data_IF_921254941597
#
_entry.id   IF_921254941597
#
_cell.length_a   1.000
_cell.length_b   1.000
_cell.length_c   1.000
_cell.angle_alpha   90.00
_cell.angle_beta   90.00
_cell.angle_gamma   90.00
#
_symmetry.space_group_name_H-M   'P 1'
#
loop_
_entity.id
_entity.type
_entity.pdbx_description
1 polymer ?
#
# COMPACT_ATOMS: atom_id res chain seq x y z
N UNK A 1 -5.71 -26.75 6.22
CA UNK A 1 -4.69 -27.62 5.90
C UNK A 1 -3.64 -27.23 4.79
N UNK A 2 -4.90 -26.93 3.25
CA UNK A 2 -4.11 -26.62 2.53
C UNK A 2 -3.35 -25.09 2.19
N UNK A 3 -4.36 -23.84 2.80
CA UNK A 3 -3.52 -23.07 2.60
C UNK A 3 -2.61 -23.23 3.84
N UNK A 4 -1.99 -23.82 4.46
CA UNK A 4 -0.18 -24.01 5.16
C UNK A 4 0.29 -24.09 4.38
N UNK A 5 -0.27 -25.66 3.58
CA UNK A 5 0.94 -26.14 2.56
C UNK A 5 1.03 -24.98 1.07
N UNK A 6 0.27 -24.00 1.05
CA UNK A 6 0.45 -23.19 0.00
C UNK A 6 1.39 -21.96 0.00
N UNK A 7 1.18 -21.58 1.91
CA UNK A 7 2.28 -20.64 2.35
C UNK A 7 3.78 -21.45 2.65
N UNK A 8 3.49 -22.30 2.68
CA UNK A 8 4.51 -23.68 2.69
C UNK A 8 5.71 -23.41 1.41
N UNK A 9 4.97 -23.38 0.62
CA UNK A 9 5.63 -23.56 -1.16
C UNK A 9 5.89 -22.00 -1.31
N UNK A 10 4.95 -21.11 -1.71
CA UNK A 10 5.25 -20.12 -1.38
C UNK A 10 6.47 -18.92 -0.46
N UNK A 11 6.87 -20.05 0.69
CA UNK A 11 8.18 -19.40 0.99
C UNK A 11 9.66 -19.48 0.50
N UNK A 12 9.69 -20.43 -0.26
CA UNK A 12 10.28 -21.03 -1.10
C UNK A 12 10.81 -19.98 -1.91
N UNK A 13 9.79 -19.51 -2.65
CA UNK A 13 10.15 -18.55 -3.83
C UNK A 13 9.99 -17.02 -3.56
N UNK A 14 9.74 -16.82 -2.24
CA UNK A 14 9.82 -15.35 -1.71
C UNK A 14 10.39 -14.14 -2.83
N UNK A 15 11.61 -14.44 -2.86
CA UNK A 15 12.83 -14.13 -3.06
C UNK A 15 12.04 -13.63 -4.35
N UNK A 16 12.05 -14.15 -5.18
CA UNK A 16 11.23 -13.82 -6.45
C UNK A 16 10.16 -12.84 -6.81
N UNK A 17 8.93 -13.87 -5.97
CA UNK A 17 7.81 -13.60 -6.09
C UNK A 17 7.71 -12.46 -5.57
N UNK A 18 8.36 -12.06 -4.63
CA UNK A 18 7.96 -10.83 -3.91
C UNK A 18 9.30 -9.55 -4.35
N UNK A 19 9.20 -9.59 -4.92
CA UNK A 19 10.77 -8.47 -6.13
C UNK A 19 9.50 -7.20 -6.36
N UNK A 20 9.71 -6.05 -5.64
CA UNK A 20 8.93 -4.71 -6.28
C UNK A 20 9.33 -4.47 -7.76
N UNK A 21 10.58 -4.86 -8.30
CA UNK A 21 10.93 -3.81 -9.91
C UNK A 21 9.89 -4.79 -10.86
N UNK A 22 9.72 -4.49 -11.41
CA UNK A 22 8.93 -4.42 -12.74
C UNK A 22 9.42 -4.79 -14.33
N UNK A 23 11.11 -4.43 -14.36
CA UNK A 23 11.65 -5.40 -15.34
C UNK A 23 11.60 -6.26 -16.17
N UNK A 24 11.92 -6.41 -17.69
CA UNK A 24 11.42 -7.81 -18.63
C UNK A 24 11.41 -9.53 -17.72
N UNK A 25 12.96 -8.92 -17.82
CA UNK A 25 13.64 -10.15 -16.89
C UNK A 25 12.82 -10.68 -15.66
N UNK A 26 12.47 -9.87 -14.70
CA UNK A 26 12.06 -9.74 -13.15
C UNK A 26 10.67 -10.45 -13.64
N UNK A 27 9.70 -9.97 -14.62
CA UNK A 27 8.34 -10.38 -14.80
C UNK A 27 8.66 -11.94 -15.38
N UNK A 28 9.16 -12.71 -16.09
CA UNK A 28 9.54 -13.88 -16.61
C UNK A 28 9.66 -14.32 -15.20
N UNK A 29 11.07 -13.68 -14.95
CA UNK A 29 11.22 -14.95 -13.82
C UNK A 29 10.36 -15.41 -12.12
N UNK A 30 9.29 -14.14 -12.46
CA UNK A 30 8.09 -13.84 -11.43
C UNK A 30 6.95 -15.53 -12.52
N UNK A 31 6.72 -15.21 -13.52
CA UNK A 31 6.01 -15.93 -14.19
C UNK A 31 6.12 -17.36 -14.11
N UNK A 32 7.61 -17.75 -14.37
CA UNK A 32 8.28 -19.04 -13.91
C UNK A 32 8.21 -19.65 -12.53
N UNK A 33 8.76 -18.41 -11.47
CA UNK A 33 8.10 -19.09 -10.34
C UNK A 33 6.70 -19.53 -9.59
N UNK A 34 5.98 -18.58 -10.08
CA UNK A 34 4.22 -19.13 -10.02
C UNK A 34 4.21 -20.36 -11.04
N UNK A 35 4.43 -20.69 -11.95
CA UNK A 35 4.55 -21.83 -12.69
C UNK A 35 5.14 -22.73 -11.60
N UNK A 36 6.02 -22.79 -11.48
CA UNK A 36 6.56 -23.63 -10.49
C UNK A 36 5.54 -23.98 -9.09
N UNK A 37 5.45 -22.67 -8.77
CA UNK A 37 4.47 -22.82 -7.08
C UNK A 37 3.10 -23.68 -7.62
N UNK A 38 2.79 -23.57 -8.84
CA UNK A 38 1.30 -23.81 -8.89
C UNK A 38 1.39 -26.00 -9.41
N UNK A 39 2.84 -26.13 -10.20
CA UNK A 39 2.93 -27.75 -10.23
C UNK A 39 3.30 -28.08 -8.81
N UNK A 40 4.17 -27.44 -8.33
CA UNK A 40 4.75 -27.96 -6.72
C UNK A 40 3.07 -28.48 -5.74
N UNK A 41 2.06 -27.72 -5.96
CA UNK A 41 0.80 -27.13 -5.05
C UNK A 41 0.03 -28.52 -5.52
N UNK A 42 -0.02 -28.37 -6.84
CA UNK A 42 -1.23 -29.87 -7.73
C UNK A 42 -0.36 -31.24 -7.26
N UNK A 43 0.94 -30.91 -7.37
CA UNK A 43 1.25 -32.29 -7.29
C UNK A 43 1.23 -32.49 -5.56
N UNK A 44 0.84 -32.06 -4.41
CA UNK A 44 1.12 -32.59 -3.41
C UNK A 44 -0.63 -33.58 -2.92
N UNK A 45 -0.32 -34.56 -2.39
CA UNK A 45 -1.52 -35.99 -2.25
C UNK A 45 -2.76 -35.74 -2.07
N UNK A 46 -2.51 -34.27 -0.90
CA UNK A 46 -3.79 -33.71 -0.16
C UNK A 46 -4.85 -32.34 -1.05
N UNK A 47 -4.29 -32.21 -2.61
CA UNK A 47 -5.02 -31.87 -3.07
C UNK A 47 -5.80 -32.14 -4.06
N UNK A 48 -7.11 -32.28 -3.88
CA UNK A 48 -8.59 -32.66 -4.38
C UNK A 48 -8.51 -32.42 -6.10
N UNK A 49 -8.29 -30.82 -6.03
CA UNK A 49 -8.38 -30.46 -7.17
C UNK A 49 -7.62 -29.67 -7.87
N UNK A 50 -7.22 -29.90 -9.18
CA UNK A 50 -5.78 -28.99 -9.68
C UNK A 50 -6.49 -27.35 -9.53
N UNK A 51 -5.42 -26.58 -9.37
CA UNK A 51 -5.58 -25.25 -9.03
C UNK A 51 -4.72 -24.25 -10.85
N UNK A 52 -5.32 -23.70 -10.99
CA UNK A 52 -4.26 -22.68 -11.96
C UNK A 52 -3.81 -21.90 -11.12
N UNK A 53 -2.74 -21.33 -12.24
CA UNK A 53 -1.32 -20.11 -11.55
C UNK A 53 -2.52 -18.82 -11.24
N UNK A 54 -3.58 -18.48 -11.92
CA UNK A 54 -4.49 -17.10 -11.85
C UNK A 54 -5.02 -17.43 -10.04
N UNK A 55 -5.56 -18.84 -10.46
CA UNK A 55 -6.26 -19.02 -8.63
C UNK A 55 -5.07 -18.52 -7.55
N UNK A 56 -4.15 -19.29 -8.03
CA UNK A 56 -2.91 -18.70 -6.80
C UNK A 56 -2.32 -17.99 -6.54
N UNK A 57 -2.29 -16.83 -7.89
CA UNK A 57 -1.81 -15.42 -7.86
C UNK A 57 -2.90 -14.80 -6.64
N UNK A 58 -4.60 -15.12 -7.23
CA UNK A 58 -5.36 -14.39 -6.49
C UNK A 58 -5.89 -15.05 -5.19
N UNK A 59 -5.40 -16.14 -4.69
CA UNK A 59 -5.40 -16.20 -3.09
C UNK A 59 -4.84 -15.39 -2.72
N UNK A 60 -3.48 -15.46 -3.14
CA UNK A 60 -2.22 -14.66 -2.18
C UNK A 60 -2.37 -13.02 -2.50
N UNK A 61 -2.76 -13.01 -3.57
CA UNK A 61 -3.31 -11.22 -3.41
C UNK A 61 -4.48 -10.76 -2.28
N UNK A 62 -5.20 -12.35 -2.33
CA UNK A 62 -6.43 -11.53 -1.44
C UNK A 62 -5.83 -12.18 0.13
N UNK A 63 -4.78 -13.06 0.28
CA UNK A 63 -4.02 -13.36 1.83
C UNK A 63 -3.85 -12.18 2.53
N UNK A 64 -2.34 -11.13 1.26
CA UNK A 64 -1.84 -9.76 1.40
C UNK A 64 -3.09 -8.68 1.45
N UNK A 65 -4.29 -8.44 0.97
CA UNK A 65 -5.52 -7.96 1.49
C UNK A 65 -5.69 -7.87 2.68
N UNK A 66 -6.32 -9.12 3.11
CA UNK A 66 -6.76 -9.40 4.55
C UNK A 66 -5.82 -9.19 5.83
N UNK A 67 -4.70 -9.48 5.42
CA UNK A 67 -4.05 -8.85 6.16
C UNK A 67 -3.37 -7.61 6.45
N UNK A 68 -3.48 -6.51 5.15
CA UNK A 68 -3.77 -5.46 5.21
C UNK A 68 -4.85 -4.35 6.18
N UNK A 69 -5.77 -5.06 6.23
CA UNK A 69 -7.18 -5.10 6.43
C UNK A 69 -7.19 -5.17 8.20
N UNK A 70 -6.45 -6.55 8.59
CA UNK A 70 -6.71 -6.39 9.61
C UNK A 70 -5.73 -5.62 10.70
N UNK A 71 -4.51 -5.12 9.77
CA UNK A 71 -3.08 -3.94 10.37
C UNK A 71 -4.18 -3.12 10.97
N UNK A 72 -4.54 -2.42 9.60
CA UNK A 72 -5.02 -1.26 9.29
C UNK A 72 -6.24 -1.03 10.47
N UNK A 73 -7.06 -2.17 10.52
CA UNK A 73 -8.15 -1.98 11.77
C UNK A 73 -7.60 -2.18 13.02
N UNK A 74 -6.54 -2.87 13.36
CA UNK A 74 -5.70 -2.37 15.11
C UNK A 74 -5.16 -1.03 14.83
N UNK A 75 -4.39 -0.44 13.91
CA UNK A 75 -3.93 1.06 13.79
C UNK A 75 -5.39 1.91 14.08
N UNK A 76 -6.32 1.30 13.65
CA UNK A 76 -7.75 2.56 13.85
C UNK A 76 -8.37 2.61 15.03
N UNK A 77 -8.27 1.71 15.68
CA UNK A 77 -8.02 0.70 16.84
C UNK A 77 -7.83 1.86 18.10
N UNK A 78 -6.78 1.51 17.63
CA UNK A 78 -5.82 2.08 18.52
C UNK A 78 -5.62 3.95 18.73
N UNK A 79 -6.30 4.41 17.65
CA UNK A 79 -6.05 6.06 17.15
C UNK A 79 -7.64 6.59 17.85
N UNK A 80 -8.41 5.11 17.86
CA UNK A 80 -9.91 5.56 18.54
C UNK A 80 -9.95 6.27 20.16
N UNK A 81 -10.01 7.70 20.02
CA UNK A 81 -10.38 8.60 21.15
C UNK A 81 -12.20 7.93 22.07
N UNK A 82 -12.96 7.70 21.03
CA UNK A 82 -14.43 7.59 21.60
C UNK A 82 -15.06 6.34 22.07
N UNK A 83 -14.45 6.47 23.44
CA UNK A 83 -15.00 5.78 24.39
C UNK A 83 -15.98 4.36 24.36
N UNK A 84 -15.76 3.98 23.24
CA UNK A 84 -16.28 2.44 22.76
C UNK A 84 -15.47 1.25 23.47
N UNK A 85 -16.12 0.14 23.08
CA UNK A 85 -15.55 -1.00 23.74
C UNK A 85 -14.07 -1.46 22.65
N UNK A 86 -13.04 -1.95 23.23
CA UNK A 86 -12.17 -2.18 22.79
C UNK A 86 -12.14 -3.09 21.19
N UNK A 87 -11.85 -2.67 20.21
CA UNK A 87 -11.94 -3.69 19.13
C UNK A 87 -11.13 -4.96 19.19
N UNK A 88 -11.57 -6.43 19.33
CA UNK A 88 -11.00 -7.78 18.96
C UNK A 88 -9.81 -7.38 18.55
N UNK A 89 -8.01 -8.22 19.10
CA UNK A 89 -7.45 -8.08 18.44
C UNK A 89 -7.15 -8.62 17.13
N UNK A 90 -6.51 -8.01 15.93
CA UNK A 90 -6.85 -7.94 14.81
C UNK A 90 -5.52 -9.42 14.67
N UNK A 91 -6.34 -10.60 14.09
CA UNK A 91 -6.11 -11.97 14.07
C UNK A 91 -4.56 -11.57 12.62
N UNK A 92 -3.58 -11.04 13.00
CA UNK A 92 -2.00 -10.95 11.86
C UNK A 92 -1.81 -12.45 11.70
N UNK A 93 -1.43 -12.99 10.30
CA UNK A 93 -0.98 -14.51 10.50
C UNK A 93 0.66 -14.05 10.43
N UNK A 94 1.35 -14.65 10.85
CA UNK A 94 3.26 -14.70 10.98
C UNK A 94 3.45 -15.27 9.40
N UNK A 95 2.82 -16.56 9.07
CA UNK A 95 3.17 -16.93 7.77
C UNK A 95 3.26 -16.30 6.66
N UNK A 96 2.00 -15.05 6.37
CA UNK A 96 1.93 -14.10 5.35
C UNK A 96 2.84 -13.28 5.94
N UNK A 97 3.48 -12.61 6.78
CA UNK A 97 4.40 -11.62 7.32
C UNK A 97 5.48 -12.07 6.82
N UNK A 98 5.93 -13.27 7.16
CA UNK A 98 7.55 -13.82 6.92
C UNK A 98 7.48 -13.88 5.46
N UNK A 99 6.75 -14.48 4.64
CA UNK A 99 7.16 -14.02 2.86
C UNK A 99 7.12 -12.46 2.65
N UNK A 100 6.26 -11.69 3.19
CA UNK A 100 5.43 -10.74 2.98
C UNK A 100 5.83 -9.56 3.89
N UNK A 101 7.43 -9.20 3.93
CA UNK A 101 7.53 -8.06 5.83
C UNK A 101 6.92 -7.44 5.27
N UNK A 102 7.60 -6.53 3.84
CA UNK A 102 7.25 -5.17 3.32
C UNK A 102 5.84 -4.84 3.73
N UNK A 103 4.75 -5.35 4.07
CA UNK A 103 3.22 -5.23 3.87
C UNK A 103 2.77 -4.57 5.00
N UNK A 104 3.60 -4.36 5.97
CA UNK A 104 3.48 -3.19 7.10
C UNK A 104 4.73 -2.11 7.17
N UNK A 105 4.80 -1.59 5.79
CA UNK A 105 5.62 -0.58 5.01
C UNK A 105 4.62 0.87 5.17
N UNK A 106 3.95 1.52 6.19
CA UNK A 106 3.35 2.68 5.71
C UNK A 106 4.06 3.58 4.95
N UNK A 107 3.24 4.35 3.92
CA UNK A 107 3.96 5.49 3.19
C UNK A 107 4.32 6.31 4.02
N UNK A 108 5.44 7.22 4.00
CA UNK A 108 6.36 8.16 4.56
C UNK A 108 5.28 9.08 4.99
N UNK A 109 4.54 9.24 6.29
CA UNK A 109 4.57 10.65 6.06
C UNK A 109 5.04 11.94 6.29
N UNK A 110 4.73 12.82 5.12
CA UNK A 110 5.43 14.00 4.80
C UNK A 110 5.40 15.12 6.41
N UNK A 111 4.64 15.21 6.85
CA UNK A 111 4.53 16.03 7.74
C UNK A 111 3.31 15.73 8.68
N UNK A 112 3.32 15.66 10.27
CA UNK A 112 2.50 15.34 11.26
C UNK A 112 2.19 16.20 12.51
N UNK A 113 1.33 16.77 12.88
CA UNK A 113 1.03 18.03 13.86
C UNK A 113 1.55 17.37 15.14
N UNK A 114 2.12 16.31 15.34
CA UNK A 114 3.30 16.21 16.41
C UNK A 114 4.75 16.29 15.91
N UNK A 115 5.09 16.54 15.16
CA UNK A 115 6.37 16.49 14.70
C UNK A 115 7.61 17.72 14.82
N UNK A 116 8.25 17.86 15.15
CA UNK A 116 9.70 18.23 15.75
C UNK A 116 10.17 18.91 14.68
N UNK A 117 10.68 20.20 14.70
CA UNK A 117 11.36 21.26 13.98
C UNK A 117 12.61 20.41 12.97
N UNK A 118 13.31 19.88 13.73
CA UNK A 118 14.49 18.85 13.25
C UNK A 118 13.78 17.23 12.12
N UNK A 119 12.95 17.07 12.74
CA UNK A 119 12.30 15.77 12.14
C UNK A 119 11.38 16.28 10.78
N UNK A 120 11.32 17.70 10.61
CA UNK A 120 10.16 17.87 9.72
C UNK A 120 11.78 18.28 8.50
N UNK A 121 13.04 18.90 8.81
CA UNK A 121 14.03 19.31 8.36
C UNK A 121 14.81 18.09 7.40
N UNK A 122 14.49 16.97 8.04
CA UNK A 122 15.46 15.65 7.59
C UNK A 122 14.37 15.02 7.07
N UNK A 123 12.78 15.26 6.86
CA UNK A 123 11.82 14.62 5.99
C UNK A 123 12.20 15.73 4.35
N UNK A 124 12.32 16.75 4.40
CA UNK A 124 12.54 17.59 3.76
C UNK A 124 13.36 17.11 2.30
N UNK A 125 14.98 16.71 3.26
CA UNK A 125 16.11 16.76 2.35
C UNK A 125 15.98 15.07 1.90
N UNK A 126 15.37 14.37 2.69
CA UNK A 126 15.09 13.17 2.09
C UNK A 126 13.96 12.99 1.12
N UNK A 127 12.90 13.65 1.15
CA UNK A 127 12.24 14.04 -0.56
C UNK A 127 12.98 14.60 -1.11
N UNK A 128 13.82 15.89 -1.25
CA UNK A 128 14.69 16.27 -2.08
C UNK A 128 15.43 15.29 -2.97
N UNK A 129 16.06 14.34 -2.25
CA UNK A 129 16.97 13.34 -2.71
C UNK A 129 16.08 12.60 -3.79
N UNK A 130 15.20 12.07 -2.93
CA UNK A 130 14.01 11.24 -4.07
C UNK A 130 13.85 12.22 -5.25
N UNK A 131 13.44 13.01 -5.42
CA UNK A 131 12.62 14.09 -6.19
C UNK A 131 13.87 14.16 -7.58
N UNK A 132 15.60 14.59 -6.89
CA UNK A 132 16.43 14.78 -7.59
C UNK A 132 17.23 13.58 -8.56
N UNK A 133 16.78 12.44 -7.73
CA UNK A 133 17.04 11.02 -8.28
C UNK A 133 16.47 10.58 -9.61
N UNK A 134 14.98 11.45 -9.79
CA UNK A 134 14.09 11.14 -10.51
C UNK A 134 14.03 12.61 -11.73
N UNK A 135 15.03 12.62 -12.73
CA UNK A 135 14.68 13.49 -13.75
C UNK A 135 13.53 13.56 -14.63
N UNK A 136 12.33 14.30 -14.35
CA UNK A 136 11.26 14.69 -15.19
C UNK A 136 10.17 14.65 -14.52
N UNK A 137 9.95 15.80 -13.55
CA UNK A 137 8.30 16.03 -13.77
C UNK A 137 8.60 17.77 -13.10
N UNK A 138 7.69 18.76 -13.56
CA UNK A 138 7.74 20.11 -13.70
C UNK A 138 7.33 20.33 -12.54
N UNK A 139 8.30 21.86 -12.05
CA UNK A 139 7.94 22.54 -10.78
C UNK A 139 6.47 23.11 -10.69
N UNK A 140 5.74 23.02 -9.22
CA UNK A 140 4.96 23.77 -9.02
C UNK A 140 5.53 23.99 -8.33
N UNK A 141 6.00 25.60 -8.27
CA UNK A 141 6.38 26.46 -7.31
C UNK A 141 4.96 26.75 -6.30
N UNK A 142 5.67 26.65 -5.15
CA UNK A 142 4.67 27.10 -4.20
C UNK A 142 4.75 28.85 -3.51
N UNK A 143 5.39 29.74 -4.54
CA UNK A 143 5.64 30.62 -4.16
C UNK A 143 4.78 32.06 -5.58
N UNK A 144 3.64 31.67 -5.41
CA UNK A 144 2.02 33.08 -5.86
C UNK A 144 1.32 33.51 -4.98
N UNK A 145 2.41 33.99 -3.90
CA UNK A 145 1.58 35.44 -3.21
C UNK A 145 1.06 36.21 -4.35
N UNK A 146 -0.51 36.41 -4.82
CA UNK A 146 -0.60 38.02 -4.87
C UNK A 146 -1.98 37.94 -3.72
N UNK A 147 -1.94 38.74 -2.98
CA UNK A 147 -2.49 39.66 -2.46
C UNK A 147 -2.36 40.69 -3.49
N UNK A 148 -3.71 41.06 -4.08
CA UNK A 148 -4.29 42.75 -4.19
C UNK A 148 -5.46 42.93 -3.70
N UNK A 149 -5.73 43.66 -3.09
CA UNK A 149 -7.13 44.46 -2.71
C UNK A 149 -8.37 45.21 -3.46
N UNK A 150 -9.48 44.98 -2.92
CA UNK A 150 -10.52 46.15 -2.93
C UNK A 150 -11.04 46.80 -4.30
N UNK A 151 -12.24 46.22 -4.61
CA UNK A 151 -12.61 48.00 -4.96
C UNK A 151 -14.04 47.55 -5.43
N UNK A 152 -15.10 47.85 -3.94
CA UNK A 152 -16.58 48.28 -4.33
C UNK A 152 -17.11 48.92 -5.38
N UNK A 153 -17.86 47.60 -6.08
CA UNK A 153 -19.15 49.32 -7.03
C UNK A 153 -20.18 48.16 -6.61
N UNK A 154 -21.39 48.93 -6.18
CA UNK A 154 -22.52 48.90 -6.21
C UNK A 154 -23.97 48.79 -7.04
N UNK A 155 -24.87 48.72 -7.27
CA UNK A 155 -26.21 49.09 -8.23
C UNK A 155 -26.35 49.06 -9.25
N UNK A 156 -27.39 47.72 -9.23
CA UNK A 156 -29.12 48.23 -9.90
C UNK A 156 -30.06 46.90 -10.13
N UNK A 157 -31.19 47.23 -9.30
CA UNK A 157 -32.40 46.55 -9.89
C UNK A 157 -32.76 46.04 -11.24
N UNK A 158 -33.36 44.85 -11.42
CA UNK A 158 -34.60 44.55 -12.26
C UNK A 158 -35.11 43.04 -11.88
N UNK A 159 -36.14 42.82 -10.56
CA UNK A 159 -37.28 42.62 -11.07
C UNK A 159 -38.24 42.92 -12.52
N UNK A 160 -38.67 42.12 -13.31
CA UNK A 160 -39.78 41.93 -13.52
C UNK A 160 -40.05 40.54 -13.91
N UNK A 161 -41.63 40.31 -13.80
CA UNK A 161 -42.50 38.87 -14.26
C UNK A 161 -42.37 38.72 -15.19
N UNK A 162 -42.34 37.23 -15.53
CA UNK A 162 -43.30 36.40 -16.59
C UNK A 162 -43.35 34.79 -16.00
#
# INVERSE_FOLDING_TARGET
MERKLFLQILEKYKNVIEIKKSDSTTLKDKDLAWSEVCKEYNQLALISQERTVQQLKKLWANLKQSQRDALTKKKQSRLATGGGPEETEAKIDPDVLNIAPHLMENAPVLFTSNMTDIEIEEKREFTFDIISTNENLDTLDPTNNNEDLISDESDKKNIDSQ
#
